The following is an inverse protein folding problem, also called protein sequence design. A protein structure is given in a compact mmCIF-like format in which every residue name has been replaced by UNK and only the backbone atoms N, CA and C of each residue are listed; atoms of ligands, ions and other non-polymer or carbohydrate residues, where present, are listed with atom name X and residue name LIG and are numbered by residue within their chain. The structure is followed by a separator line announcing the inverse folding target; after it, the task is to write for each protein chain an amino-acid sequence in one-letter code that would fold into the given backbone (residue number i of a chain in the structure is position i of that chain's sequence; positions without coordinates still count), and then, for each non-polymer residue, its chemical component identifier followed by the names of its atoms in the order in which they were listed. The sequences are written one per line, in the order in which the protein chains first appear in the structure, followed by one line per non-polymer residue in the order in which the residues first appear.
data_IF_256563647816
#
_entry.id   IF_256563647816
#
_cell.length_a   1.000
_cell.length_b   1.000
_cell.length_c   1.000
_cell.angle_alpha   90.00
_cell.angle_beta   90.00
_cell.angle_gamma   90.00
#
_symmetry.space_group_name_H-M   'P 1'
#
loop_
_entity.id
_entity.type
_entity.pdbx_description
1 polymer ?
#
# COMPACT_ATOMS: atom_id res chain seq x y z
N UNK A 1 32.07 7.05 7.40
CA UNK A 1 31.30 7.38 6.11
C UNK A 1 30.16 8.29 6.57
N UNK A 2 30.05 9.45 6.72
CA UNK A 2 28.89 10.17 7.39
C UNK A 2 27.65 9.35 6.16
N UNK A 3 27.00 8.80 6.71
CA UNK A 3 25.21 8.56 6.02
C UNK A 3 24.40 9.27 6.06
N UNK A 4 24.08 9.52 5.15
CA UNK A 4 23.17 10.70 4.02
C UNK A 4 21.89 10.15 4.12
N UNK A 5 21.12 10.63 4.98
CA UNK A 5 19.38 10.15 4.32
C UNK A 5 18.89 11.02 3.41
N UNK A 6 17.79 10.00 2.87
CA UNK A 6 16.98 10.75 1.56
C UNK A 6 16.02 11.62 1.86
N UNK A 7 15.66 11.50 3.30
CA UNK A 7 14.85 12.96 3.91
C UNK A 7 15.92 13.80 5.00
N UNK A 8 14.75 14.98 5.03
CA UNK A 8 15.18 16.17 6.18
C UNK A 8 14.40 16.04 7.15
N UNK A 9 14.55 16.50 8.77
CA UNK A 9 13.72 16.28 10.09
C UNK A 9 13.25 17.58 10.12
N UNK A 10 12.42 18.11 9.87
CA UNK A 10 11.70 19.98 10.17
C UNK A 10 10.84 19.53 11.59
N UNK A 11 11.91 20.52 12.53
CA UNK A 11 11.85 20.33 14.11
C UNK A 11 10.57 21.47 14.05
N UNK A 12 9.93 22.32 13.14
CA UNK A 12 9.01 22.86 13.26
C UNK A 12 7.32 22.45 12.97
N UNK A 13 7.71 21.37 12.26
CA UNK A 13 6.10 20.39 12.15
C UNK A 13 5.55 20.20 13.01
N UNK A 14 4.37 20.00 12.78
CA UNK A 14 3.20 19.33 14.18
C UNK A 14 3.60 17.80 13.56
N UNK A 15 3.97 17.64 13.17
CA UNK A 15 4.53 15.75 13.27
C UNK A 15 5.43 15.73 14.49
N UNK A 16 5.41 14.39 14.86
CA UNK A 16 6.39 13.99 15.98
C UNK A 16 7.60 13.37 15.43
N UNK A 17 8.77 13.39 15.80
CA UNK A 17 9.96 13.01 15.29
C UNK A 17 9.86 12.21 14.76
N UNK A 18 9.47 11.17 15.63
CA UNK A 18 9.07 9.51 15.45
C UNK A 18 8.24 9.58 13.98
N UNK A 19 7.30 9.93 13.95
CA UNK A 19 6.68 10.27 12.87
C UNK A 19 6.93 10.51 11.39
N UNK A 20 8.12 11.64 11.87
CA UNK A 20 8.99 12.11 10.47
C UNK A 20 10.47 11.17 10.17
N UNK A 21 10.19 10.23 11.34
CA UNK A 21 11.18 9.31 10.82
C UNK A 21 11.15 8.18 10.34
N UNK A 22 9.74 7.87 10.51
CA UNK A 22 9.24 7.02 9.72
C UNK A 22 8.67 6.68 8.70
N UNK A 23 7.63 7.80 8.11
CA UNK A 23 7.46 8.63 6.84
C UNK A 23 8.32 8.71 6.05
N UNK A 24 9.68 9.42 6.70
CA UNK A 24 10.87 9.68 5.65
C UNK A 24 11.72 8.25 4.65
N UNK A 25 11.18 7.27 5.96
CA UNK A 25 11.87 5.73 5.61
C UNK A 25 10.64 5.23 4.36
N UNK A 26 9.50 5.01 4.83
CA UNK A 26 8.43 4.51 4.12
C UNK A 26 8.27 5.64 2.86
N UNK A 27 8.33 6.55 2.29
CA UNK A 27 8.52 7.52 1.62
C UNK A 27 9.74 6.67 0.45
N UNK A 28 10.96 6.93 1.20
CA UNK A 28 11.90 6.38 0.69
C UNK A 28 11.97 5.07 -0.37
N UNK A 29 11.59 4.28 0.39
CA UNK A 29 11.29 2.75 0.08
C UNK A 29 10.29 2.79 -0.84
N UNK A 30 9.22 3.47 -1.16
CA UNK A 30 7.94 3.41 -1.94
C UNK A 30 8.11 4.43 -3.15
N UNK A 31 9.22 4.83 -3.22
CA UNK A 31 9.65 5.78 -4.38
C UNK A 31 11.06 4.85 -4.72
N UNK A 32 11.12 4.13 -4.31
CA UNK A 32 12.75 3.07 -4.70
C UNK A 32 14.35 3.03 -4.71
N UNK A 33 14.27 4.47 -4.07
CA UNK A 33 15.58 4.53 -3.14
C UNK A 33 16.28 3.68 -2.05
N UNK A 34 15.07 3.08 -1.68
CA UNK A 34 15.66 1.60 -1.16
C UNK A 34 14.29 0.69 -1.56
N UNK A 35 15.29 -0.74 -1.93
CA UNK A 35 14.74 -1.40 -2.54
C UNK A 35 14.52 -2.14 -1.60
N UNK A 36 13.40 -3.82 -2.15
CA UNK A 36 13.20 -5.24 -1.10
C UNK A 36 14.16 -5.49 -1.13
N UNK A 37 15.04 -6.43 0.02
CA UNK A 37 16.25 -6.61 0.04
C UNK A 37 17.57 -5.99 0.52
N UNK A 38 17.48 -4.69 0.26
CA UNK A 38 18.35 -3.81 0.63
C UNK A 38 18.49 -3.48 2.60
N UNK A 39 19.52 -3.00 3.01
CA UNK A 39 19.51 -2.75 4.07
C UNK A 39 19.96 -1.24 5.23
N UNK A 40 18.88 -0.28 5.82
CA UNK A 40 18.90 0.58 5.97
C UNK A 40 20.08 1.10 6.86
N UNK A 41 20.43 2.08 6.62
CA UNK A 41 21.51 2.50 8.00
C UNK A 41 21.18 1.67 9.32
N UNK A 42 21.74 1.33 10.26
CA UNK A 42 22.06 0.74 11.26
C UNK A 42 21.48 2.53 12.32
N UNK A 43 20.77 2.14 13.54
CA UNK A 43 20.04 2.62 14.11
C UNK A 43 21.22 4.27 14.87
N UNK A 44 22.51 4.21 14.92
CA UNK A 44 23.31 4.79 15.89
C UNK A 44 23.65 5.70 14.20
N UNK A 45 23.67 5.13 12.93
CA UNK A 45 24.20 6.27 11.94
C UNK A 45 23.03 7.27 11.59
N UNK A 46 21.51 6.51 11.86
CA UNK A 46 20.17 7.04 11.20
C UNK A 46 20.02 8.40 12.72
N UNK A 47 20.10 7.68 13.81
CA UNK A 47 20.35 8.95 14.99
C UNK A 47 20.96 10.35 14.83
N UNK A 48 22.55 9.75 14.58
CA UNK A 48 23.17 10.85 13.85
C UNK A 48 23.04 11.69 12.90
N UNK A 49 22.61 11.14 11.78
CA UNK A 49 22.34 11.65 10.42
C UNK A 49 20.97 12.58 10.38
N UNK A 50 20.01 12.09 11.06
CA UNK A 50 18.69 12.82 11.28
C UNK A 50 18.83 13.70 13.22
N UNK A 51 19.68 13.75 13.16
CA UNK A 51 20.21 14.34 14.55
C UNK A 51 18.70 14.32 15.81
N UNK A 52 18.53 13.45 15.96
CA UNK A 52 17.50 12.15 16.87
C UNK A 52 18.04 11.73 17.89
N UNK A 53 17.02 11.47 18.81
CA UNK A 53 17.76 10.82 19.66
C UNK A 53 17.68 9.45 19.69
N UNK A 54 18.42 7.95 20.12
CA UNK A 54 18.29 6.78 20.21
C UNK A 54 17.18 5.95 20.06
N UNK A 55 16.21 6.49 21.01
CA UNK A 55 15.02 6.37 21.40
C UNK A 55 13.87 6.50 20.43
N UNK A 56 14.15 7.85 19.78
CA UNK A 56 13.33 8.18 18.55
C UNK A 56 13.53 7.14 17.39
N UNK A 57 14.31 6.99 16.91
CA UNK A 57 14.83 6.20 16.24
C UNK A 57 14.74 4.69 15.93
N UNK A 58 14.80 3.98 17.37
CA UNK A 58 14.14 2.93 17.95
C UNK A 58 12.20 2.82 18.02
N UNK A 59 11.98 3.97 18.28
CA UNK A 59 10.36 4.10 18.41
C UNK A 59 9.50 3.86 16.85
N UNK A 60 10.81 4.67 16.14
CA UNK A 60 10.48 4.84 14.40
C UNK A 60 10.64 4.04 13.51
N UNK A 61 12.17 2.85 13.74
CA UNK A 61 11.76 1.77 13.21
C UNK A 61 11.31 0.43 13.61
N UNK A 62 10.91 0.46 15.15
CA UNK A 62 9.71 -0.09 15.16
C UNK A 62 8.02 0.20 14.74
N UNK A 63 7.66 1.19 14.40
CA UNK A 63 6.22 1.65 14.07
C UNK A 63 6.91 1.29 12.13
N UNK A 64 7.98 1.42 11.41
CA UNK A 64 8.20 0.92 10.42
C UNK A 64 8.32 -0.70 9.98
N UNK A 65 8.49 -1.11 10.97
CA UNK A 65 8.63 -3.47 11.14
C UNK A 65 6.93 -3.44 11.43
N UNK A 66 6.29 -2.43 12.09
CA UNK A 66 4.77 -2.77 12.34
C UNK A 66 3.89 -2.95 11.19
N UNK A 67 4.40 -1.65 10.48
CA UNK A 67 3.40 -1.60 8.96
C UNK A 67 4.26 -2.36 8.02
N UNK A 68 5.34 -3.54 8.12
CA UNK A 68 5.88 -4.38 7.68
C UNK A 68 6.74 -3.97 6.15
N UNK A 69 7.67 -2.68 6.49
CA UNK A 69 8.55 -2.17 5.58
C UNK A 69 9.85 -3.04 5.93
N UNK A 70 10.17 -3.17 7.22
CA UNK A 70 11.16 -3.41 7.39
C UNK A 70 11.49 -4.32 8.52
N UNK A 71 12.12 -5.73 8.64
CA UNK A 71 12.81 -6.29 9.45
C UNK A 71 14.19 -5.88 9.89
N UNK A 72 14.18 -5.86 11.73
CA UNK A 72 15.35 -5.89 12.35
C UNK A 72 15.98 -6.52 11.91
N UNK A 73 17.10 -6.86 11.84
CA UNK A 73 17.70 -7.75 11.76
C UNK A 73 19.26 -7.78 12.98
N UNK A 74 19.17 -8.95 13.67
CA UNK A 74 21.04 -9.00 14.95
C UNK A 74 21.86 -8.61 14.03
N UNK A 75 22.48 -7.47 14.03
CA UNK A 75 24.11 -7.06 13.67
C UNK A 75 24.37 -6.53 12.32
N UNK A 76 23.07 -7.01 11.36
CA UNK A 76 23.08 -6.65 10.06
C UNK A 76 22.21 -5.55 9.66
N UNK A 77 21.74 -4.94 10.70
CA UNK A 77 20.93 -3.68 10.56
C UNK A 77 19.41 -3.45 9.91
N UNK A 78 18.54 -3.04 9.21
CA UNK A 78 16.98 -3.35 8.83
C UNK A 78 16.90 -3.54 7.56
N UNK A 79 16.59 -5.01 7.09
CA UNK A 79 16.11 -5.30 5.99
C UNK A 79 14.75 -4.23 5.48
N UNK A 80 14.95 -4.22 4.79
CA UNK A 80 13.64 -3.77 3.99
C UNK A 80 13.61 -4.68 2.96
N UNK A 81 11.69 -5.16 3.43
CA UNK A 81 10.87 -6.29 3.02
C UNK A 81 10.49 -6.09 1.66
N UNK A 82 9.97 -6.73 1.13
CA UNK A 82 9.13 -7.08 -0.11
C UNK A 82 7.86 -6.12 0.05
N UNK A 83 7.25 -5.33 -0.01
CA UNK A 83 6.42 -4.31 0.68
C UNK A 83 4.93 -5.03 -0.81
N UNK A 84 5.62 -5.18 -1.56
CA UNK A 84 4.45 -5.66 -2.87
C UNK A 84 3.07 -6.28 -1.97
N UNK A 85 2.94 -6.58 -0.86
CA UNK A 85 1.66 -6.97 -0.53
C UNK A 85 1.18 -6.40 0.44
N UNK A 86 1.61 -5.31 0.89
CA UNK A 86 0.59 -4.67 2.34
C UNK A 86 0.21 -3.20 1.95
N UNK A 87 0.07 -2.29 0.97
CA UNK A 87 -0.51 -0.71 1.11
C UNK A 87 -1.35 -0.55 -0.53
N UNK A 88 -2.20 -1.66 -0.24
CA UNK A 88 -3.64 -1.17 -0.92
C UNK A 88 -4.18 0.32 -0.46
N UNK A 89 -4.10 0.97 -1.83
CA UNK A 89 -4.78 2.40 -1.84
C UNK A 89 -5.93 2.30 -0.76
N UNK A 90 -6.59 1.00 -1.32
CA UNK A 90 -7.96 0.76 -1.00
C UNK A 90 -8.61 -0.26 -1.62
N UNK A 91 -9.58 -1.13 -1.80
CA UNK A 91 -10.14 -1.62 -2.35
C UNK A 91 -11.41 -1.40 -3.47
N UNK A 92 -11.33 -1.47 -4.59
CA UNK A 92 -12.10 -1.00 -5.19
C UNK A 92 -12.79 -2.21 -6.51
N UNK A 93 -14.26 -2.55 -6.30
CA UNK A 93 -15.21 -3.41 -6.48
C UNK A 93 -15.64 -2.62 -7.82
N UNK A 94 -15.46 -3.71 -8.92
CA UNK A 94 -16.19 -3.56 -10.64
C UNK A 94 -17.11 -4.80 -10.33
N UNK A 95 -18.23 -4.03 -11.08
CA UNK A 95 -19.41 -5.10 -11.13
C UNK A 95 -20.20 -4.59 -12.72
N UNK A 96 -20.40 -5.89 -13.19
CA UNK A 96 -20.53 -5.78 -14.77
C UNK A 96 -21.64 -6.81 -14.83
N UNK A 97 -22.72 -6.91 -15.68
CA UNK A 97 -23.85 -7.96 -15.91
C UNK A 97 -23.77 -8.50 -17.00
N UNK A 98 -24.14 -9.66 -17.13
CA UNK A 98 -24.41 -10.53 -18.09
C UNK A 98 -24.47 -9.89 -19.40
N UNK A 99 -25.83 -9.28 -19.27
CA UNK A 99 -26.26 -8.28 -20.45
C UNK A 99 -24.46 -6.86 -20.79
N UNK A 100 -23.73 -7.16 -20.47
CA UNK A 100 -22.63 -6.21 -20.78
C UNK A 100 -21.81 -6.76 -20.79
N UNK A 101 -21.76 -8.26 -21.74
CA UNK A 101 -20.75 -9.26 -21.59
C UNK A 101 -20.46 -9.23 -23.42
N UNK A 102 -20.30 -7.42 -23.59
CA UNK A 102 -19.31 -7.37 -25.01
C UNK A 102 -17.85 -7.01 -25.07
N UNK A 103 -17.78 -7.00 -26.01
CA UNK A 103 -15.63 -7.04 -26.00
C UNK A 103 -15.71 -5.65 -25.81
N UNK A 104 -16.54 -4.43 -25.73
CA UNK A 104 -16.10 -3.05 -25.25
C UNK A 104 -16.16 -3.26 -23.54
N UNK A 105 -16.84 -3.67 -22.84
CA UNK A 105 -17.30 -3.57 -21.47
C UNK A 105 -16.15 -4.44 -21.26
N UNK A 106 -15.85 -5.90 -21.35
CA UNK A 106 -14.49 -6.73 -21.14
C UNK A 106 -13.44 -5.91 -21.44
N UNK A 107 -13.05 -4.92 -22.07
CA UNK A 107 -11.82 -4.33 -22.69
C UNK A 107 -11.81 -3.39 -21.65
N UNK A 108 -12.96 -2.78 -21.00
CA UNK A 108 -12.88 -1.41 -20.55
C UNK A 108 -12.52 -1.78 -19.22
N UNK A 109 -13.49 -3.33 -18.63
CA UNK A 109 -13.01 -3.37 -16.90
C UNK A 109 -11.32 -4.26 -16.85
N UNK A 110 -11.04 -4.69 -18.50
CA UNK A 110 -9.61 -4.78 -18.04
C UNK A 110 -8.40 -4.00 -17.78
N UNK A 111 -8.83 -3.14 -18.70
CA UNK A 111 -7.63 -1.74 -18.81
C UNK A 111 -8.04 -1.17 -17.21
N UNK A 112 -9.12 -0.70 -16.65
CA UNK A 112 -9.45 -0.36 -15.16
C UNK A 112 -8.85 -0.70 -14.29
N UNK A 113 -8.82 -2.81 -14.28
CA UNK A 113 -8.07 -3.22 -13.30
C UNK A 113 -6.80 -2.91 -13.11
N UNK A 114 -6.10 -3.01 -14.61
CA UNK A 114 -4.41 -3.01 -14.96
C UNK A 114 -4.08 -1.21 -14.54
N UNK A 115 -5.04 -0.85 -15.01
CA UNK A 115 -4.40 0.85 -14.23
C UNK A 115 -4.68 1.12 -12.59
N UNK A 116 -5.82 0.90 -12.30
CA UNK A 116 -6.53 0.62 -10.60
C UNK A 116 -4.85 -0.18 -9.75
N UNK A 117 -4.72 -1.68 -10.26
CA UNK A 117 -3.98 -2.18 -9.80
C UNK A 117 -2.52 -1.43 -9.47
N UNK A 118 -1.90 -0.79 -11.07
CA UNK A 118 -0.69 -0.18 -11.23
C UNK A 118 -0.42 1.20 -10.17
N UNK A 119 -1.75 1.39 -9.83
CA UNK A 119 -2.36 2.85 -8.68
C UNK A 119 -2.41 2.13 -7.38
N UNK A 120 -2.31 1.03 -7.02
CA UNK A 120 -1.81 0.16 -5.46
C UNK A 120 -3.45 0.35 -5.15
N UNK A 121 -4.61 0.18 -5.89
CA UNK A 121 -5.34 -0.68 -5.16
C UNK A 121 -5.90 -1.90 -5.50
N UNK A 122 -6.20 -2.55 -4.39
CA UNK A 122 -7.12 -4.43 -4.86
C UNK A 122 -8.10 -4.01 -5.86
N UNK A 123 -8.21 -4.70 -6.76
CA UNK A 123 -9.50 -4.49 -7.79
C UNK A 123 -9.92 -5.82 -7.83
N UNK A 124 -11.57 -5.37 -7.22
CA UNK A 124 -12.10 -7.26 -7.38
C UNK A 124 -13.13 -7.08 -8.53
N UNK A 125 -13.61 -8.02 -8.93
CA UNK A 125 -14.75 -8.03 -10.22
C UNK A 125 -15.96 -8.96 -9.61
N UNK A 126 -17.54 -8.47 -9.85
CA UNK A 126 -18.20 -9.09 -9.57
C UNK A 126 -19.20 -9.29 -11.14
N UNK A 127 -19.48 -10.09 -11.40
CA UNK A 127 -21.05 -10.19 -12.69
C UNK A 127 -22.17 -10.56 -11.81
N UNK A 128 -22.96 -9.79 -11.94
CA UNK A 128 -23.89 -9.45 -12.35
C UNK A 128 -24.78 -10.71 -12.81
N UNK A 129 -25.61 -11.93 -12.73
CA UNK A 129 -26.10 -13.27 -13.37
C UNK A 129 -27.74 -13.36 -13.68
N UNK A 130 -28.27 -13.77 -14.44
CA UNK A 130 -29.68 -13.78 -14.38
C UNK A 130 -30.06 -14.98 -13.44
N UNK A 131 -31.15 -15.29 -13.16
CA UNK A 131 -31.65 -16.30 -12.37
C UNK A 131 -32.65 -16.99 -14.00
N UNK A 132 -33.48 -18.24 -13.63
CA UNK A 132 -34.32 -18.80 -14.53
C UNK A 132 -34.97 -18.04 -15.08
N UNK A 133 -35.20 -17.09 -14.26
CA UNK A 133 -36.79 -16.02 -14.62
C UNK A 133 -36.28 -14.80 -15.70
N UNK A 134 -34.75 -14.93 -15.64
CA UNK A 134 -34.10 -14.02 -16.41
C UNK A 134 -34.44 -12.51 -15.52
N UNK A 135 -34.51 -12.39 -14.28
CA UNK A 135 -34.33 -11.55 -13.03
C UNK A 135 -32.62 -11.10 -12.72
N UNK A 136 -32.28 -10.43 -12.86
CA UNK A 136 -31.05 -10.02 -12.12
C UNK A 136 -30.91 -10.85 -10.30
N UNK A 137 -29.84 -11.92 -10.64
CA UNK A 137 -29.53 -12.21 -9.53
C UNK A 137 -28.22 -11.05 -8.66
N UNK A 138 -28.66 -10.87 -7.18
CA UNK A 138 -27.12 -10.33 -7.09
C UNK A 138 -26.59 -10.61 -5.94
N UNK A 139 -26.80 -11.58 -5.63
CA UNK A 139 -26.34 -12.71 -4.64
C UNK A 139 -25.00 -12.67 -4.57
N UNK A 140 -24.23 -12.57 -5.36
CA UNK A 140 -22.60 -12.57 -5.56
C UNK A 140 -22.32 -10.82 -5.09
N UNK A 141 -23.26 -10.24 -5.75
CA UNK A 141 -22.78 -9.05 -5.02
C UNK A 141 -23.15 -8.36 -3.60
N UNK A 142 -24.60 -8.86 -3.41
CA UNK A 142 -24.30 -8.66 -1.50
C UNK A 142 -23.54 -9.68 -0.69
N UNK A 143 -22.70 -10.59 -1.55
CA UNK A 143 -21.90 -11.44 -0.75
C UNK A 143 -20.12 -10.70 -0.67
N UNK A 144 -20.34 -9.92 -1.81
CA UNK A 144 -18.74 -8.89 -2.10
C UNK A 144 -19.20 -7.72 -1.71
N UNK A 145 -20.07 -6.75 -1.21
CA UNK A 145 -20.49 -5.70 -0.19
C UNK A 145 -20.54 -5.82 0.91
N UNK A 146 -20.45 -7.17 1.21
CA UNK A 146 -20.44 -7.58 3.08
C UNK A 146 -18.45 -6.83 3.45
N UNK A 147 -17.65 -6.77 2.77
CA UNK A 147 -15.96 -6.54 2.57
C UNK A 147 -16.19 -4.87 2.32
N UNK A 148 -15.42 -4.28 3.42
CA UNK A 148 -15.24 -2.79 3.09
C UNK A 148 -14.54 -2.41 1.92
N UNK A 149 -15.22 -1.95 1.16
CA UNK A 149 -15.25 -1.32 0.04
C UNK A 149 -14.72 0.12 -0.24
N UNK A 150 -13.22 0.65 -0.80
CA UNK A 150 -13.04 2.26 -1.17
C UNK A 150 -14.56 2.79 -2.23
N UNK A 151 -14.55 2.12 -3.33
CA UNK A 151 -15.26 2.55 -4.50
C UNK A 151 -16.06 1.00 -4.80
N UNK A 152 -16.69 1.36 -5.66
CA UNK A 152 -17.82 0.81 -6.36
C UNK A 152 -18.12 1.73 -7.84
N UNK A 153 -17.97 0.42 -9.02
CA UNK A 153 -17.71 0.65 -9.96
C UNK A 153 -18.55 -0.05 -11.42
N UNK A 154 -20.00 0.80 -11.65
CA UNK A 154 -20.49 -0.22 -12.30
C UNK A 154 -20.89 0.09 -14.17
N UNK A 155 -20.35 -1.02 -14.40
CA UNK A 155 -20.20 -1.14 -15.53
C UNK A 155 -21.28 -2.11 -16.30
N UNK A 156 -22.12 -1.34 -16.44
CA UNK A 156 -23.72 -1.81 -16.97
C UNK A 156 -24.66 -1.10 -18.49
#
# INVERSE_FOLDING_TARGET
MKVSLPFAIDRTSALSLIAQVSEGFRRAIESGVYRPGDILPNMEDISAAAGVSMMVTRAAIRRLAADGLGEPRRRTGILVLDTVRLHWRGHVLVVTSELSDNYLVATVAAKMRVALGKAGYLVTQTIVLRDADKRPDYSALDLALREPMSLVISLT
#
